data_IF_670573730965
#
_entry.id   IF_670573730965
#
_cell.length_a   1.000
_cell.length_b   1.000
_cell.length_c   1.000
_cell.angle_alpha   90.00
_cell.angle_beta   90.00
_cell.angle_gamma   90.00
#
_symmetry.space_group_name_H-M   'P 1'
#
loop_
_entity.id
_entity.type
_entity.pdbx_description
1 polymer ?
#
# COMPACT_ATOMS: atom_id res chain seq x y z
N UNK A 1 -7.93 21.71 2.04
CA UNK A 1 -6.34 21.84 1.85
C UNK A 1 -5.29 22.73 2.10
N UNK A 2 -3.78 22.56 2.08
CA UNK A 2 -3.01 23.63 1.98
C UNK A 2 -2.55 23.68 0.99
N UNK A 3 -1.80 24.86 0.30
CA UNK A 3 -1.11 24.91 -0.78
C UNK A 3 0.46 25.39 -0.17
N UNK A 4 0.52 24.17 -1.01
CA UNK A 4 2.70 23.75 -0.93
C UNK A 4 3.20 24.53 -2.13
N UNK A 5 4.44 24.74 -2.23
CA UNK A 5 5.18 25.12 -3.39
C UNK A 5 6.35 24.11 -3.22
N UNK A 6 6.70 23.70 -4.35
CA UNK A 6 7.84 22.86 -4.14
C UNK A 6 8.96 22.84 -5.39
N UNK A 7 9.84 22.42 -5.29
CA UNK A 7 10.84 22.20 -6.51
C UNK A 7 11.09 20.80 -6.88
N UNK A 8 10.70 20.67 -8.26
CA UNK A 8 10.38 19.48 -8.78
C UNK A 8 11.51 19.78 -10.14
N UNK A 9 12.23 18.02 -10.76
CA UNK A 9 12.20 18.00 -11.86
C UNK A 9 12.08 18.55 -13.06
N UNK A 10 12.87 19.07 -13.84
CA UNK A 10 11.91 19.98 -14.77
C UNK A 10 11.80 18.43 -16.11
N UNK A 11 12.24 17.82 -16.42
CA UNK A 11 11.91 16.47 -17.17
C UNK A 11 10.48 15.91 -16.25
N UNK A 12 10.40 15.22 -14.94
CA UNK A 12 9.47 14.98 -14.68
C UNK A 12 8.24 15.69 -14.20
N UNK A 13 8.21 17.21 -14.30
CA UNK A 13 7.29 18.14 -14.59
C UNK A 13 6.25 18.00 -16.06
N UNK A 14 7.60 18.13 -17.39
CA UNK A 14 6.90 18.06 -18.22
C UNK A 14 6.03 16.37 -18.84
N UNK A 15 6.75 15.60 -17.74
CA UNK A 15 6.06 14.45 -18.32
C UNK A 15 4.55 14.14 -17.82
N UNK A 16 4.44 15.17 -16.43
CA UNK A 16 3.11 15.10 -15.79
C UNK A 16 2.40 16.03 -16.85
N UNK A 17 2.68 17.47 -17.61
CA UNK A 17 2.18 17.75 -18.19
C UNK A 17 1.37 17.33 -19.42
N UNK A 18 2.28 16.26 -19.89
CA UNK A 18 1.98 15.47 -21.00
C UNK A 18 0.73 14.95 -20.75
N UNK A 19 1.27 14.24 -19.28
CA UNK A 19 0.07 13.34 -19.29
C UNK A 19 -1.43 13.16 -18.77
N UNK A 20 -1.17 14.90 -18.42
CA UNK A 20 -2.37 15.74 -17.97
C UNK A 20 -3.31 15.53 -19.34
N UNK A 21 -2.45 16.35 -20.15
CA UNK A 21 -3.55 16.68 -21.57
C UNK A 21 -3.75 15.74 -21.84
N UNK A 22 -3.07 14.41 -21.72
CA UNK A 22 -3.83 12.76 -22.61
C UNK A 22 -5.00 12.24 -21.91
N UNK A 23 -5.11 12.52 -20.77
CA UNK A 23 -6.09 12.39 -19.83
C UNK A 23 -7.42 13.24 -19.61
N UNK A 24 -6.86 14.72 -19.84
CA UNK A 24 -8.13 15.98 -19.49
C UNK A 24 -8.13 16.31 -18.48
N UNK A 25 -7.23 15.96 -17.16
CA UNK A 25 -6.66 16.00 -15.74
C UNK A 25 -6.16 17.40 -15.21
N UNK A 26 -6.14 17.76 -14.57
CA UNK A 26 -5.16 19.10 -14.29
C UNK A 26 -3.49 18.10 -13.76
N UNK A 27 -2.39 18.86 -13.33
CA UNK A 27 -1.18 18.84 -13.39
C UNK A 27 -0.96 18.50 -12.11
N UNK A 28 -1.69 19.27 -11.29
CA UNK A 28 -1.49 19.73 -9.62
C UNK A 28 -2.82 18.39 -9.40
N UNK A 29 -3.46 17.39 -10.38
CA UNK A 29 -4.57 16.65 -9.41
C UNK A 29 -3.83 15.20 -9.71
N UNK A 30 -2.93 14.83 -10.69
CA UNK A 30 -1.74 13.74 -10.77
C UNK A 30 -0.57 13.89 -9.88
N UNK A 31 0.07 15.31 -9.29
CA UNK A 31 0.87 15.20 -8.31
C UNK A 31 0.01 14.81 -6.87
N UNK A 32 -1.31 15.29 -6.65
CA UNK A 32 -1.99 15.07 -5.35
C UNK A 32 -1.77 13.44 -5.32
N UNK A 33 -2.40 12.69 -6.50
CA UNK A 33 -2.62 11.34 -6.48
C UNK A 33 -1.30 10.64 -6.21
N UNK A 34 -0.52 11.01 -6.86
CA UNK A 34 1.28 10.11 -6.46
C UNK A 34 1.65 10.67 -5.29
N UNK A 35 1.57 11.42 -4.95
CA UNK A 35 1.78 11.38 -3.20
C UNK A 35 1.00 10.72 -2.18
N UNK A 36 -0.62 10.30 -2.92
CA UNK A 36 -1.34 9.30 -1.97
C UNK A 36 -1.09 8.05 -2.44
N UNK A 37 -0.67 7.70 -3.58
CA UNK A 37 0.42 6.11 -3.78
C UNK A 37 1.10 5.86 -3.29
N UNK A 38 2.00 6.74 -3.48
CA UNK A 38 2.86 7.06 -2.62
C UNK A 38 3.13 6.71 -0.90
N UNK A 39 2.28 7.63 -0.18
CA UNK A 39 2.77 6.87 1.45
C UNK A 39 1.62 6.02 1.21
N UNK A 40 0.59 5.11 0.60
CA UNK A 40 -0.21 4.26 0.70
C UNK A 40 0.70 2.76 0.71
N UNK A 41 2.08 3.05 -0.30
CA UNK A 41 3.08 1.82 -0.77
C UNK A 41 3.80 2.08 0.46
N UNK A 42 4.53 2.96 1.11
CA UNK A 42 5.43 2.76 2.14
C UNK A 42 4.63 2.44 3.43
N UNK A 43 3.45 2.64 3.64
CA UNK A 43 2.71 2.00 4.64
C UNK A 43 2.10 0.98 4.63
N UNK A 44 2.14 0.01 3.69
CA UNK A 44 1.81 -1.19 3.35
C UNK A 44 3.36 -2.41 3.16
N UNK A 45 4.02 -1.43 3.09
CA UNK A 45 5.51 -1.89 3.36
C UNK A 45 5.85 -1.94 4.65
N UNK A 46 5.71 -1.37 5.30
CA UNK A 46 5.88 -1.29 6.62
C UNK A 46 5.02 -1.86 7.41
N UNK A 47 4.27 -2.94 6.98
CA UNK A 47 2.98 -4.26 7.90
C UNK A 47 4.07 -5.49 8.03
N UNK A 48 4.95 -5.77 8.82
CA UNK A 48 4.96 -6.95 9.33
C UNK A 48 3.83 -8.12 9.24
N UNK A 49 4.18 -9.20 8.79
CA UNK A 49 2.46 -9.82 8.53
C UNK A 49 2.84 -10.59 10.36
N UNK A 50 3.22 -10.02 11.05
CA UNK A 50 4.00 -10.03 12.60
C UNK A 50 2.64 -9.02 13.43
N UNK A 51 2.38 -7.90 12.67
CA UNK A 51 1.78 -6.90 13.02
C UNK A 51 0.50 -6.83 12.80
N UNK A 52 0.16 -7.25 11.49
CA UNK A 52 -1.38 -7.89 11.58
C UNK A 52 -1.96 -8.17 12.65
N UNK A 53 -2.83 -7.75 13.23
CA UNK A 53 -4.03 -8.30 14.48
C UNK A 53 -4.51 -9.72 13.98
N UNK A 54 -4.34 -10.69 14.59
CA UNK A 54 -4.98 -12.08 13.93
C UNK A 54 -6.87 -12.05 14.19
N UNK A 55 -7.16 -12.12 12.63
CA UNK A 55 -8.33 -12.48 12.44
C UNK A 55 -9.17 -12.97 13.41
N UNK A 56 -10.18 -13.04 14.04
CA UNK A 56 -11.15 -13.69 14.81
C UNK A 56 -11.68 -14.59 13.69
N UNK A 57 -11.11 -16.00 13.87
CA UNK A 57 -11.59 -16.97 12.99
C UNK A 57 -12.48 -17.92 13.54
N UNK A 58 -13.04 -18.14 15.12
CA UNK A 58 -13.58 -18.65 15.24
C UNK A 58 -12.83 -19.79 16.43
N UNK A 59 -13.99 -20.37 17.34
CA UNK A 59 -13.74 -21.24 18.17
C UNK A 59 -13.08 -22.02 17.45
N UNK A 60 -11.29 -22.92 17.86
CA UNK A 60 -11.00 -24.11 17.79
C UNK A 60 -12.01 -25.42 17.67
N UNK A 61 -12.04 -26.19 16.21
CA UNK A 61 -12.64 -27.15 16.63
C UNK A 61 -12.57 -28.30 17.09
N UNK A 62 -11.27 -28.08 17.27
CA UNK A 62 -10.42 -28.89 17.71
C UNK A 62 -9.34 -28.10 18.24
N UNK A 63 -8.73 -28.91 19.81
CA UNK A 63 -7.73 -28.48 21.00
C UNK A 63 -6.35 -29.17 20.50
N UNK A 64 -5.57 -28.50 18.89
CA UNK A 64 -4.57 -28.99 18.45
C UNK A 64 -3.06 -28.41 19.33
N UNK A 65 -2.93 -29.35 19.84
CA UNK A 65 -1.16 -28.80 20.23
C UNK A 65 -0.34 -28.39 19.01
N UNK A 66 0.86 -27.50 19.62
CA UNK A 66 1.63 -26.85 18.16
C UNK A 66 1.78 -27.70 17.29
N UNK A 67 2.47 -28.94 17.93
CA UNK A 67 2.99 -29.91 16.91
C UNK A 67 2.78 -30.32 15.78
N UNK A 68 1.19 -30.91 16.37
CA UNK A 68 0.04 -31.21 15.73
C UNK A 68 -0.32 -30.35 14.34
N UNK A 69 -0.54 -28.77 14.75
CA UNK A 69 -0.64 -27.97 13.97
C UNK A 69 0.34 -27.81 12.81
N UNK A 70 1.57 -28.28 13.46
CA UNK A 70 2.82 -27.44 12.12
C UNK A 70 3.24 -28.57 10.97
N UNK A 71 2.90 -30.40 11.74
CA UNK A 71 2.62 -31.58 11.03
C UNK A 71 1.91 -31.29 9.37
N UNK A 72 0.29 -30.80 9.87
CA UNK A 72 -0.52 -31.05 9.04
C UNK A 72 -0.70 -29.90 8.24
N UNK A 73 -0.03 -28.54 8.34
CA UNK A 73 1.00 -27.36 7.86
C UNK A 73 1.47 -27.69 6.95
N UNK A 74 2.85 -28.91 7.13
CA UNK A 74 3.80 -29.39 6.56
C UNK A 74 3.63 -30.41 5.08
N UNK A 75 2.79 -31.33 5.84
CA UNK A 75 2.48 -32.38 5.16
C UNK A 75 1.03 -32.07 4.18
N UNK A 76 0.99 -30.71 3.72
CA UNK A 76 -0.05 -30.62 2.44
C UNK A 76 1.17 -30.47 1.31
#
# INVERSE_FOLDING_TARGET
MKAISIHVPQEAYQELKSLAARTGRPVAELIRQAMVDYLERERSRNWSIADIPPHNSGALLLPWTRHELFEEMIER
#
